data_IF_968138966056
#
_entry.id   IF_968138966056
#
_cell.length_a   1.000
_cell.length_b   1.000
_cell.length_c   1.000
_cell.angle_alpha   90.00
_cell.angle_beta   90.00
_cell.angle_gamma   90.00
#
_symmetry.space_group_name_H-M   'P 1'
#
loop_
_entity.id
_entity.type
_entity.pdbx_description
1 polymer ?
#
# COMPACT_ATOMS: atom_id res chain seq x y z
N UNK A 1 -6.45 -11.49 4.93
CA UNK A 1 -7.88 -12.07 4.36
C UNK A 1 -9.00 -11.54 5.22
N UNK A 2 -9.85 -11.23 4.73
CA UNK A 2 -11.39 -10.56 5.73
C UNK A 2 -11.74 -11.18 6.36
N UNK A 3 -11.74 -12.92 6.60
CA UNK A 3 -12.55 -13.56 7.34
C UNK A 3 -14.09 -14.12 6.72
N UNK A 4 -15.11 -13.16 6.00
CA UNK A 4 -16.31 -12.30 5.10
C UNK A 4 -16.76 -14.51 4.79
N UNK A 5 -15.91 -15.02 4.16
CA UNK A 5 -16.65 -16.02 3.62
C UNK A 5 -16.34 -17.51 5.12
N UNK A 6 -16.14 -17.36 5.92
CA UNK A 6 -16.02 -17.74 7.17
C UNK A 6 -17.44 -17.90 7.83
N UNK A 7 -17.38 -16.69 8.20
CA UNK A 7 -18.78 -15.90 8.85
C UNK A 7 -19.96 -16.22 7.96
N UNK A 8 -19.98 -15.95 6.61
CA UNK A 8 -21.21 -16.33 5.72
C UNK A 8 -21.80 -17.63 5.75
N UNK A 9 -20.64 -18.42 5.74
CA UNK A 9 -20.89 -19.90 5.42
C UNK A 9 -21.77 -20.49 6.58
N UNK A 10 -22.86 -21.24 6.33
CA UNK A 10 -23.93 -21.94 6.66
C UNK A 10 -23.85 -23.02 7.51
N UNK A 11 -22.47 -24.17 6.61
CA UNK A 11 -21.94 -25.16 7.71
C UNK A 11 -20.65 -24.71 8.47
N UNK A 12 -20.59 -23.48 8.71
CA UNK A 12 -19.14 -22.99 9.05
C UNK A 12 -17.62 -23.79 9.27
N UNK A 13 -17.26 -23.88 7.26
CA UNK A 13 -16.10 -24.41 7.11
C UNK A 13 -15.30 -23.48 7.52
N UNK A 14 -14.06 -23.63 7.77
CA UNK A 14 -12.94 -22.85 8.20
C UNK A 14 -12.34 -22.46 6.84
N UNK A 15 -12.65 -22.18 6.09
CA UNK A 15 -12.04 -21.76 4.95
C UNK A 15 -11.15 -20.77 5.14
N UNK A 16 -11.04 -19.44 5.54
CA UNK A 16 -10.54 -18.59 5.83
C UNK A 16 -8.87 -18.74 6.20
N UNK A 17 -8.89 -19.76 7.63
CA UNK A 17 -7.69 -19.84 8.18
C UNK A 17 -7.00 -21.12 7.33
N UNK A 18 -7.68 -21.43 6.69
CA UNK A 18 -7.23 -23.35 5.98
C UNK A 18 -6.43 -22.67 4.69
N UNK A 19 -6.85 -21.21 3.95
CA UNK A 19 -6.21 -20.57 2.88
C UNK A 19 -4.85 -20.34 3.39
N UNK A 20 -4.99 -19.42 5.05
CA UNK A 20 -4.12 -18.80 5.57
C UNK A 20 -2.71 -19.94 5.98
N UNK A 21 -2.87 -21.13 6.39
CA UNK A 21 -2.39 -22.17 6.39
C UNK A 21 -1.65 -22.87 5.06
N UNK A 22 -2.45 -22.87 4.31
CA UNK A 22 -1.51 -23.26 3.15
C UNK A 22 -0.97 -22.38 2.57
N UNK A 23 -0.82 -21.14 2.30
CA UNK A 23 0.01 -19.71 1.88
C UNK A 23 1.48 -19.73 2.76
N UNK A 24 1.06 -20.47 3.99
CA UNK A 24 2.21 -20.75 4.83
C UNK A 24 3.14 -21.91 4.46
N UNK A 25 2.70 -22.60 3.83
CA UNK A 25 3.18 -24.68 3.28
C UNK A 25 3.69 -23.71 2.17
N UNK A 26 2.67 -23.45 1.05
CA UNK A 26 3.10 -23.28 -0.50
C UNK A 26 4.50 -22.39 -0.61
N UNK A 27 4.60 -21.52 0.45
CA UNK A 27 5.77 -20.49 0.38
C UNK A 27 7.25 -21.75 1.18
N UNK A 28 6.85 -22.26 2.25
CA UNK A 28 7.86 -23.13 2.67
C UNK A 28 8.39 -24.17 1.75
N UNK A 29 7.38 -24.59 0.81
CA UNK A 29 7.61 -25.88 0.03
C UNK A 29 8.30 -25.22 -1.46
N UNK A 30 8.59 -23.67 -1.13
CA UNK A 30 9.56 -23.03 -2.59
C UNK A 30 8.37 -23.22 -3.97
N UNK A 31 7.33 -22.79 -3.62
CA UNK A 31 6.35 -23.24 -5.13
C UNK A 31 6.07 -21.72 -5.06
N UNK A 32 6.50 -20.68 -4.31
CA UNK A 32 6.44 -19.12 -4.11
C UNK A 32 7.25 -18.56 -5.25
N UNK A 33 6.77 -17.88 -6.19
CA UNK A 33 7.73 -17.17 -7.25
C UNK A 33 8.73 -16.27 -6.24
N UNK A 34 10.02 -16.55 -6.36
CA UNK A 34 11.02 -15.33 -5.79
C UNK A 34 11.16 -14.17 -6.25
N UNK A 35 10.54 -13.52 -7.28
CA UNK A 35 10.33 -12.19 -7.47
C UNK A 35 8.92 -11.63 -6.78
N UNK A 36 8.24 -12.23 -6.73
CA UNK A 36 7.25 -12.32 -5.59
C UNK A 36 7.57 -11.80 -4.17
N UNK A 37 8.94 -12.92 -3.57
CA UNK A 37 9.00 -12.67 -2.33
C UNK A 37 9.91 -11.82 -2.27
N UNK A 38 10.42 -11.47 -3.00
CA UNK A 38 11.71 -9.91 -3.24
C UNK A 38 10.55 -8.87 -2.79
N UNK A 39 9.80 -8.64 -4.04
CA UNK A 39 8.46 -7.61 -3.89
C UNK A 39 7.99 -7.74 -2.69
N UNK A 40 7.46 -8.42 -1.84
CA UNK A 40 7.21 -8.28 -0.92
C UNK A 40 7.74 -8.18 0.42
N UNK A 41 8.86 -8.27 0.18
CA UNK A 41 9.82 -8.05 1.06
C UNK A 41 10.51 -6.60 1.15
N UNK A 42 10.51 -5.73 0.28
CA UNK A 42 10.56 -4.62 -0.13
C UNK A 42 9.45 -3.68 0.62
N UNK A 43 8.20 -4.31 -0.03
CA UNK A 43 6.92 -3.84 0.34
C UNK A 43 6.83 -3.67 2.39
N UNK A 44 7.10 -4.74 2.85
CA UNK A 44 7.19 -4.86 4.35
C UNK A 44 8.43 -3.78 4.71
N UNK A 45 9.88 -4.02 4.14
CA UNK A 45 10.41 -3.03 4.80
C UNK A 45 9.97 -1.46 4.49
N UNK A 46 9.31 -1.17 3.05
CA UNK A 46 8.75 0.57 2.96
C UNK A 46 7.51 0.63 3.80
N UNK A 47 6.69 -0.04 4.18
CA UNK A 47 5.48 0.02 5.00
C UNK A 47 5.75 -0.01 6.10
N UNK A 48 7.05 -1.06 6.87
CA UNK A 48 6.91 -1.07 8.02
C UNK A 48 8.04 0.34 8.67
N UNK A 49 8.56 1.21 7.75
CA UNK A 49 9.90 2.05 8.46
C UNK A 49 8.87 3.46 7.92
N UNK A 50 8.68 4.29 9.18
CA UNK A 50 7.77 5.88 8.91
C UNK A 50 8.97 6.60 7.71
N UNK A 51 9.90 6.44 8.12
CA UNK A 51 11.12 7.32 7.24
C UNK A 51 11.07 7.19 5.89
N UNK A 52 11.29 5.54 5.52
CA UNK A 52 11.35 5.37 4.35
C UNK A 52 10.11 5.39 3.44
N UNK A 53 8.64 5.25 4.32
CA UNK A 53 7.61 5.66 3.76
C UNK A 53 7.10 6.67 2.97
N UNK A 54 7.68 7.71 4.24
CA UNK A 54 7.16 9.55 3.35
C UNK A 54 8.53 9.59 2.57
N UNK A 55 9.65 9.48 2.37
CA UNK A 55 10.77 9.72 1.32
C UNK A 55 10.20 9.32 0.06
N UNK A 56 9.69 8.30 0.09
CA UNK A 56 9.68 7.23 -1.02
C UNK A 56 8.18 7.53 -1.39
N UNK A 57 6.65 8.22 -0.54
CA UNK A 57 5.82 9.03 -1.05
C UNK A 57 5.93 10.31 -1.45
N UNK A 58 6.76 10.72 -0.72
CA UNK A 58 7.24 12.32 -1.45
C UNK A 58 7.83 11.94 -2.93
N UNK A 59 8.56 10.84 -3.22
CA UNK A 59 9.46 10.63 -4.48
C UNK A 59 9.02 10.35 -5.41
N UNK A 60 7.35 9.16 -4.46
CA UNK A 60 6.70 9.05 -6.04
C UNK A 60 5.26 10.11 -6.46
N UNK A 61 5.70 11.07 -5.45
CA UNK A 61 4.48 12.66 -5.94
C UNK A 61 5.29 13.05 -6.96
N UNK A 62 6.32 13.57 -6.77
CA UNK A 62 7.27 14.11 -7.44
C UNK A 62 7.34 13.16 -8.84
N UNK A 63 7.61 11.94 -8.76
CA UNK A 63 7.47 11.43 -10.18
C UNK A 63 6.03 11.46 -10.77
N UNK A 64 5.34 11.31 -10.22
CA UNK A 64 3.89 11.48 -10.86
C UNK A 64 3.48 12.62 -11.46
N UNK A 65 3.89 14.08 -10.63
CA UNK A 65 3.69 15.15 -11.40
C UNK A 65 4.81 15.53 -12.45
N UNK A 66 5.85 15.21 -12.55
CA UNK A 66 7.23 15.88 -13.43
C UNK A 66 7.27 14.54 -14.46
N UNK A 67 6.93 13.16 -14.53
CA UNK A 67 7.28 12.03 -15.52
C UNK A 67 5.81 11.05 -15.68
N UNK A 68 4.85 11.59 -15.55
CA UNK A 68 3.49 11.07 -15.70
C UNK A 68 3.69 9.80 -16.66
N UNK A 69 4.12 9.93 -17.94
CA UNK A 69 4.54 9.06 -18.94
C UNK A 69 4.74 7.49 -18.30
N UNK A 70 5.40 7.63 -17.44
CA UNK A 70 6.11 6.46 -16.56
C UNK A 70 4.94 5.86 -15.49
N UNK A 71 4.25 6.39 -15.08
CA UNK A 71 2.91 5.66 -14.42
C UNK A 71 1.29 5.74 -15.33
N UNK A 72 1.43 6.14 -16.43
CA UNK A 72 0.52 6.25 -17.33
C UNK A 72 0.72 5.83 -18.95
N UNK A 73 1.24 4.22 -18.34
CA UNK A 73 1.87 3.85 -19.69
C UNK A 73 1.09 2.29 -19.32
N UNK A 74 0.69 1.80 -21.37
CA UNK A 74 0.35 0.26 -20.99
C UNK A 74 0.87 -0.61 -20.23
N UNK A 75 2.46 -0.74 -20.03
CA UNK A 75 2.98 -1.47 -18.94
C UNK A 75 2.26 -1.81 -17.53
N UNK A 76 1.57 -0.48 -17.18
CA UNK A 76 1.24 -0.79 -15.62
C UNK A 76 -0.17 -0.96 -15.90
N UNK A 77 -0.30 -2.33 -15.51
CA UNK A 77 -1.43 -3.17 -15.24
C UNK A 77 -2.49 -2.55 -14.31
N UNK A 78 -2.04 -1.73 -13.50
CA UNK A 78 -3.25 -0.94 -12.28
C UNK A 78 -3.60 0.12 -13.28
N UNK A 79 -2.91 0.77 -14.37
CA UNK A 79 -3.36 1.95 -14.63
C UNK A 79 -4.41 1.34 -16.44
N UNK A 80 -4.30 0.06 -16.54
CA UNK A 80 -5.24 -0.32 -18.22
C UNK A 80 -6.59 -0.23 -17.60
N UNK A 81 -7.16 -0.03 -16.30
CA UNK A 81 -8.42 -0.15 -16.51
C UNK A 81 -9.04 0.86 -15.37
N UNK A 82 -8.08 1.86 -15.13
CA UNK A 82 -8.18 3.06 -13.90
C UNK A 82 -7.49 4.51 -14.54
N UNK A 83 -8.43 5.42 -14.33
CA UNK A 83 -7.79 6.65 -14.56
C UNK A 83 -6.67 7.30 -13.50
N UNK A 84 -5.41 7.90 -13.63
CA UNK A 84 -4.54 8.17 -12.91
C UNK A 84 -4.80 9.32 -12.32
N UNK A 85 -5.09 9.82 -10.89
CA UNK A 85 -5.69 11.08 -10.17
C UNK A 85 -4.30 11.78 -10.35
N UNK A 86 -5.24 13.29 -10.46
CA UNK A 86 -4.13 14.45 -10.03
C UNK A 86 -2.86 13.88 -8.93
N UNK A 87 -1.74 13.75 -8.71
CA UNK A 87 -0.99 14.18 -7.38
C UNK A 87 -0.99 15.24 -6.65
N UNK A 88 -1.53 15.05 -5.39
CA UNK A 88 -1.38 15.99 -4.32
C UNK A 88 -0.43 16.62 -3.98
N UNK A 89 -0.69 18.06 -3.83
CA UNK A 89 0.76 18.61 -3.30
C UNK A 89 1.11 18.17 -2.19
N UNK A 90 0.39 17.77 -1.07
CA UNK A 90 1.08 17.30 0.41
C UNK A 90 0.22 15.86 0.82
N UNK A 91 1.41 15.17 1.25
CA UNK A 91 0.78 13.87 2.28
C UNK A 91 -0.50 14.48 3.23
N UNK A 92 -1.15 13.63 3.51
CA UNK A 92 -1.98 13.40 4.83
C UNK A 92 -1.01 14.12 5.65
N UNK A 93 -0.14 13.14 6.02
CA UNK A 93 0.77 13.29 7.42
C UNK A 93 1.39 14.94 7.64
N UNK A 94 1.61 15.34 5.91
CA UNK A 94 2.11 16.87 5.79
C UNK A 94 1.18 18.00 6.56
N UNK A 95 -0.23 17.27 5.41
CA UNK A 95 -0.88 18.46 6.26
C UNK A 95 -1.31 18.75 7.24
N UNK A 96 -1.17 17.06 8.28
CA UNK A 96 -1.97 17.18 9.10
C UNK A 96 -1.02 17.90 10.18
N UNK A 97 0.33 17.76 10.14
CA UNK A 97 1.32 18.40 10.86
C UNK A 97 1.44 19.67 10.74
N UNK A 98 1.00 20.37 9.45
CA UNK A 98 1.38 22.02 9.23
C UNK A 98 -0.21 22.70 10.27
N UNK A 99 -1.66 21.76 9.92
CA UNK A 99 -3.10 22.11 10.56
C UNK A 99 -2.44 22.04 12.05
N UNK A 100 -2.24 21.25 12.54
CA UNK A 100 -1.70 20.98 14.32
C UNK A 100 -0.71 22.57 14.37
N UNK A 101 0.34 22.52 13.81
CA UNK A 101 1.09 23.96 14.03
C UNK A 101 -0.12 25.09 14.11
N UNK A 102 -0.55 25.27 13.31
CA UNK A 102 -1.37 26.75 12.87
C UNK A 102 -2.20 26.63 13.90
N UNK A 103 -3.26 25.50 14.23
CA UNK A 103 -4.02 25.33 15.60
C UNK A 103 -3.76 26.18 17.02
N UNK A 104 -2.08 25.45 17.18
CA UNK A 104 -1.07 25.35 18.68
C UNK A 104 -0.67 26.98 18.42
N UNK A 105 -0.34 27.59 16.81
CA UNK A 105 -0.17 29.05 17.16
C UNK A 105 -1.43 29.89 17.17
N UNK A 106 -2.79 29.68 16.64
CA UNK A 106 -3.63 30.51 16.88
C UNK A 106 -4.86 30.52 18.30
N UNK A 107 -4.19 29.63 18.98
CA UNK A 107 -4.40 29.53 20.48
C UNK A 107 -3.62 30.26 21.64
N UNK A 108 -2.47 30.84 20.79
CA UNK A 108 -1.43 31.50 22.33
C UNK A 108 -1.52 32.70 21.14
N UNK A 109 -2.18 33.23 20.38
CA UNK A 109 -2.59 34.43 20.17
C UNK A 109 -3.85 35.09 20.88
#
# INVERSE_FOLDING_TARGET
LCGSCTNVCPVKINIHEQLYKWRQVIVKEGYADPKKAVAMKAMDFTLSNPAVYKTAGKAGRFVMKHLPFVVNNKLNLWYKQRDMPQPPKQSFGEWYQENEAKTKTNKND
#
